data_IF_041163855635
#
_entry.id   IF_041163855635
#
_cell.length_a   1.000
_cell.length_b   1.000
_cell.length_c   1.000
_cell.angle_alpha   90.00
_cell.angle_beta   90.00
_cell.angle_gamma   90.00
#
_symmetry.space_group_name_H-M   'P 1'
#
loop_
_entity.id
_entity.type
_entity.pdbx_description
1 polymer ?
#
# COMPACT_ATOMS: atom_id res chain seq x y z
N UNK A 1 17.41 -24.75 -18.38
CA UNK A 1 16.61 -24.59 -19.82
C UNK A 1 17.79 -23.54 -20.71
N UNK A 2 17.96 -24.28 -21.58
CA UNK A 2 19.31 -23.70 -22.72
C UNK A 2 18.75 -22.58 -23.61
N UNK A 3 19.78 -21.93 -23.62
CA UNK A 3 19.00 -20.40 -24.57
C UNK A 3 19.54 -21.12 -26.20
N UNK A 4 18.20 -20.84 -26.73
CA UNK A 4 18.04 -21.56 -27.91
C UNK A 4 18.70 -21.03 -29.10
N UNK A 5 19.42 -21.72 -29.39
CA UNK A 5 20.74 -21.14 -30.72
C UNK A 5 20.00 -20.53 -31.72
N UNK A 6 20.44 -19.49 -31.86
CA UNK A 6 19.74 -18.38 -32.91
C UNK A 6 20.44 -18.81 -34.08
N UNK A 7 21.19 -19.56 -33.98
CA UNK A 7 21.32 -19.83 -35.77
C UNK A 7 20.77 -21.03 -36.31
N UNK A 8 20.36 -21.93 -35.64
CA UNK A 8 18.82 -22.90 -36.05
C UNK A 8 17.77 -22.22 -36.43
N UNK A 9 17.45 -21.03 -36.31
CA UNK A 9 16.70 -20.38 -36.57
C UNK A 9 16.34 -19.65 -37.99
N UNK A 10 17.64 -19.46 -38.04
CA UNK A 10 18.41 -18.77 -39.15
C UNK A 10 18.85 -19.76 -40.53
N UNK A 11 18.76 -20.83 -40.05
CA UNK A 11 18.95 -21.79 -40.99
C UNK A 11 17.41 -22.12 -41.55
N UNK A 12 16.58 -22.60 -40.72
CA UNK A 12 15.57 -22.88 -41.06
C UNK A 12 14.67 -21.71 -42.10
N UNK A 13 15.07 -21.74 -43.39
CA UNK A 13 14.61 -20.84 -44.29
C UNK A 13 13.22 -21.19 -44.71
N UNK A 14 12.06 -20.18 -44.45
CA UNK A 14 10.95 -20.21 -45.43
C UNK A 14 10.19 -21.42 -45.08
N UNK A 15 9.91 -22.39 -44.78
CA UNK A 15 9.01 -23.34 -44.15
C UNK A 15 8.94 -23.18 -42.11
N UNK A 16 7.83 -22.25 -42.15
CA UNK A 16 6.87 -22.46 -40.98
C UNK A 16 6.38 -20.67 -40.62
N UNK A 17 5.09 -20.63 -41.32
CA UNK A 17 4.29 -19.51 -41.38
C UNK A 17 3.30 -19.41 -39.66
N UNK A 18 4.44 -19.33 -38.80
CA UNK A 18 4.30 -18.51 -37.54
C UNK A 18 3.92 -17.26 -37.50
N UNK A 19 2.76 -17.20 -37.83
CA UNK A 19 2.40 -15.61 -37.68
C UNK A 19 2.72 -15.14 -36.39
N UNK A 20 3.70 -14.05 -36.61
CA UNK A 20 4.82 -13.54 -35.86
C UNK A 20 3.86 -12.59 -35.56
N UNK A 21 3.44 -12.31 -34.15
CA UNK A 21 2.08 -11.20 -33.74
C UNK A 21 2.74 -10.03 -34.03
N UNK A 22 1.83 -9.07 -35.24
CA UNK A 22 2.53 -7.72 -35.59
C UNK A 22 2.38 -6.94 -33.91
N UNK A 23 4.20 -6.21 -33.93
CA UNK A 23 4.57 -5.25 -33.39
C UNK A 23 3.29 -4.60 -32.41
N UNK A 24 1.85 -4.14 -33.46
CA UNK A 24 0.65 -3.31 -32.72
C UNK A 24 -0.07 -4.40 -31.87
N UNK A 25 -0.21 -5.86 -32.19
CA UNK A 25 -1.26 -6.74 -31.56
C UNK A 25 0.04 -6.79 -30.19
N UNK A 26 1.10 -7.12 -30.42
CA UNK A 26 2.02 -7.08 -28.97
C UNK A 26 2.02 -5.85 -28.33
N UNK A 27 1.97 -4.81 -28.59
CA UNK A 27 1.87 -3.42 -27.78
C UNK A 27 0.19 -3.14 -27.52
N UNK A 28 -0.81 -3.47 -27.84
CA UNK A 28 -1.77 -3.90 -27.83
C UNK A 28 -2.32 -4.69 -26.34
N UNK A 29 -1.55 -5.83 -26.74
CA UNK A 29 -1.65 -6.85 -25.60
C UNK A 29 -1.13 -6.05 -24.36
N UNK A 30 0.00 -5.48 -24.46
CA UNK A 30 0.93 -5.05 -23.11
C UNK A 30 0.02 -4.32 -22.35
N UNK A 31 -0.72 -3.15 -23.52
CA UNK A 31 -1.87 -1.79 -23.18
C UNK A 31 -2.52 -2.31 -22.52
N UNK A 32 -3.49 -3.16 -22.68
CA UNK A 32 -4.49 -4.19 -22.18
C UNK A 32 -3.81 -4.86 -20.41
N UNK A 33 -3.15 -5.35 -20.23
CA UNK A 33 -2.42 -5.71 -19.66
C UNK A 33 -1.88 -4.83 -18.20
N UNK A 34 -1.46 -3.61 -18.76
CA UNK A 34 -0.97 -2.44 -18.11
C UNK A 34 -2.08 -1.78 -17.55
N UNK A 35 -2.64 -1.76 -18.17
CA UNK A 35 -4.47 -0.95 -17.62
C UNK A 35 -5.18 -1.72 -16.85
N UNK A 36 -5.18 -2.97 -16.93
CA UNK A 36 -5.66 -4.19 -16.23
C UNK A 36 -4.87 -4.20 -14.70
N UNK A 37 -3.69 -4.56 -14.78
CA UNK A 37 -3.12 -3.95 -13.57
C UNK A 37 -3.13 -2.87 -12.87
N UNK A 38 -3.22 -1.24 -13.84
CA UNK A 38 -3.87 -0.35 -12.65
C UNK A 38 -4.95 -0.13 -12.30
N UNK A 39 -6.29 -0.89 -13.49
CA UNK A 39 -7.29 -1.19 -12.54
C UNK A 39 -7.36 -1.77 -11.06
N UNK A 40 -6.72 -2.81 -10.97
CA UNK A 40 -6.79 -3.72 -9.85
C UNK A 40 -6.00 -2.84 -8.95
N UNK A 41 -4.73 -2.22 -9.20
CA UNK A 41 -4.72 -1.80 -7.95
C UNK A 41 -5.27 -0.34 -7.48
N UNK A 42 -6.21 0.19 -8.29
CA UNK A 42 -7.45 0.88 -8.11
C UNK A 42 -8.51 0.61 -7.32
N UNK A 43 -8.87 -1.08 -7.72
CA UNK A 43 -9.61 -1.55 -7.31
C UNK A 43 -9.29 -1.74 -5.96
N UNK A 44 -8.55 -2.79 -5.39
CA UNK A 44 -8.14 -2.78 -4.48
C UNK A 44 -7.44 -1.85 -3.15
N UNK A 45 -7.17 -0.83 -3.87
CA UNK A 45 -6.94 0.66 -2.94
C UNK A 45 -8.66 1.29 -2.94
N UNK A 46 -9.28 1.03 -3.36
CA UNK A 46 -10.98 1.24 -3.11
C UNK A 46 -11.47 -0.36 -1.70
N UNK A 47 -11.34 -1.19 -2.18
CA UNK A 47 -11.56 -1.92 -0.91
C UNK A 47 -10.88 -2.03 -0.12
N UNK A 48 -9.18 -1.84 0.36
CA UNK A 48 -8.69 -1.97 1.49
C UNK A 48 -9.62 -0.06 2.52
N UNK A 49 -9.77 0.97 1.71
CA UNK A 49 -10.59 1.94 2.30
C UNK A 49 -12.13 1.45 2.54
N UNK A 50 -12.99 1.05 1.87
CA UNK A 50 -13.94 0.79 2.54
C UNK A 50 -13.98 -0.53 3.89
N UNK A 51 -12.92 -1.28 3.53
CA UNK A 51 -12.97 -2.18 4.96
C UNK A 51 -12.11 -1.39 6.03
N UNK A 52 -10.86 -0.51 5.76
CA UNK A 52 -10.73 0.15 7.13
C UNK A 52 -12.52 1.18 7.32
N UNK A 53 -13.47 1.99 6.39
CA UNK A 53 -14.30 1.95 7.12
C UNK A 53 -15.19 1.62 7.48
N UNK A 54 -15.64 0.53 7.07
CA UNK A 54 -16.09 -0.18 8.23
C UNK A 54 -16.11 -1.09 8.81
N UNK A 55 -14.83 -0.97 9.50
CA UNK A 55 -13.87 -2.01 10.29
C UNK A 55 -13.95 -0.11 12.05
N UNK A 56 -14.00 0.85 11.32
CA UNK A 56 -13.84 1.74 11.78
C UNK A 56 -15.17 2.30 12.61
N UNK A 57 -16.18 1.53 12.02
CA UNK A 57 -17.23 2.24 12.72
C UNK A 57 -17.55 1.93 13.94
N UNK A 58 -17.88 -0.07 14.11
CA UNK A 58 -18.00 -0.35 15.68
C UNK A 58 -17.04 0.38 16.39
N UNK A 59 -15.77 0.68 15.98
CA UNK A 59 -14.91 1.98 16.88
C UNK A 59 -15.32 2.57 17.27
N UNK A 60 -15.80 3.30 16.66
CA UNK A 60 -16.76 4.63 16.89
C UNK A 60 -17.83 4.65 17.73
N UNK A 61 -19.04 3.89 17.47
CA UNK A 61 -19.71 3.62 18.03
C UNK A 61 -19.60 2.98 19.97
N UNK A 62 -18.50 1.93 20.01
CA UNK A 62 -18.10 1.30 21.06
C UNK A 62 -17.60 2.87 22.03
N UNK A 63 -16.55 3.85 20.96
CA UNK A 63 -16.54 5.14 22.33
C UNK A 63 -17.28 5.61 22.31
N UNK A 64 -18.49 5.90 21.99
CA UNK A 64 -19.40 6.48 22.38
C UNK A 64 -20.55 5.72 22.96
N UNK A 65 -20.52 4.57 23.17
CA UNK A 65 -21.42 3.96 23.99
C UNK A 65 -20.43 4.13 25.69
N UNK A 66 -19.54 3.90 26.06
CA UNK A 66 -18.24 3.83 26.73
C UNK A 66 -18.13 5.61 27.35
N UNK A 67 -19.03 6.66 26.64
CA UNK A 67 -18.89 7.83 27.32
C UNK A 67 -17.65 8.99 26.95
N UNK A 68 -16.83 8.43 25.58
CA UNK A 68 -15.33 8.72 25.42
C UNK A 68 -15.41 9.15 24.34
N UNK A 69 -16.32 10.78 24.54
CA UNK A 69 -16.81 11.27 23.42
C UNK A 69 -15.96 11.82 22.88
N UNK A 70 -14.33 12.60 23.74
CA UNK A 70 -13.11 13.48 22.95
C UNK A 70 -12.83 12.28 21.36
N UNK A 71 -12.55 11.04 22.27
CA UNK A 71 -11.97 10.18 21.54
C UNK A 71 -12.90 9.94 20.05
N UNK A 72 -14.11 9.75 20.44
CA UNK A 72 -15.42 9.45 19.15
C UNK A 72 -14.70 10.51 18.32
N UNK A 73 -14.91 11.86 18.72
CA UNK A 73 -14.72 12.91 18.24
C UNK A 73 -12.96 13.12 17.14
N UNK A 74 -12.31 12.75 17.92
CA UNK A 74 -10.71 12.25 17.22
C UNK A 74 -10.60 11.31 15.83
N UNK A 75 -11.48 9.93 16.27
CA UNK A 75 -11.65 8.91 15.36
C UNK A 75 -12.33 9.51 14.18
N UNK A 76 -13.56 10.61 14.74
CA UNK A 76 -14.37 11.21 13.55
C UNK A 76 -13.39 11.89 12.43
N UNK A 77 -12.78 12.66 12.67
CA UNK A 77 -11.49 14.01 12.61
C UNK A 77 -10.69 12.63 12.11
N UNK A 78 -10.13 11.52 12.27
CA UNK A 78 -9.43 10.88 11.37
C UNK A 78 -9.40 10.50 10.24
N UNK A 79 -11.10 9.86 10.21
CA UNK A 79 -11.49 9.26 9.13
C UNK A 79 -12.04 9.97 8.39
N UNK A 80 -12.34 10.89 8.78
CA UNK A 80 -12.45 12.28 7.56
C UNK A 80 -11.29 12.62 6.97
N UNK A 81 -9.97 12.75 7.64
CA UNK A 81 -8.72 13.36 7.08
C UNK A 81 -8.30 12.08 6.29
N UNK A 82 -8.77 10.59 6.68
CA UNK A 82 -8.41 9.79 5.36
C UNK A 82 -9.49 9.44 4.46
N UNK A 83 -10.49 10.02 4.15
CA UNK A 83 -11.18 9.81 3.43
C UNK A 83 -10.41 10.81 2.32
N UNK A 84 -10.26 12.15 2.90
CA UNK A 84 -10.13 13.59 2.30
C UNK A 84 -8.57 13.11 1.52
N UNK A 85 -7.86 11.80 2.21
CA UNK A 85 -6.45 11.70 1.45
C UNK A 85 -6.43 11.22 0.35
N UNK A 86 -7.98 10.12 0.54
CA UNK A 86 -7.67 9.11 -0.40
C UNK A 86 -8.05 9.63 -1.52
N UNK A 87 -9.06 10.83 -1.31
CA UNK A 87 -9.78 11.51 -2.57
C UNK A 87 -8.85 11.98 -3.45
N UNK A 88 -8.15 12.91 -2.31
CA UNK A 88 -6.70 13.63 -3.37
C UNK A 88 -5.62 12.59 -4.15
N UNK A 89 -5.26 11.47 -3.42
CA UNK A 89 -4.77 10.48 -4.38
C UNK A 89 -5.49 9.97 -5.06
N UNK A 90 -6.80 9.65 -5.24
CA UNK A 90 -7.52 9.16 -6.34
C UNK A 90 -7.40 10.11 -7.56
N UNK A 91 -7.67 11.45 -7.52
CA UNK A 91 -8.02 12.15 -8.24
C UNK A 91 -6.98 12.68 -9.20
N UNK A 92 -5.28 12.35 -8.65
CA UNK A 92 -4.02 12.25 -8.80
C UNK A 92 -3.96 11.28 -10.14
N UNK A 93 -4.29 10.02 -9.69
CA UNK A 93 -4.75 8.71 -10.21
C UNK A 93 -5.47 8.82 -11.64
N UNK A 94 -6.70 9.35 -11.74
CA UNK A 94 -7.57 10.00 -12.81
C UNK A 94 -6.89 10.95 -13.49
N UNK A 95 -6.19 11.96 -12.97
CA UNK A 95 -5.25 13.02 -14.30
C UNK A 95 -4.34 12.79 -15.71
N UNK A 96 -4.05 11.17 -14.80
CA UNK A 96 -2.78 11.00 -16.01
C UNK A 96 -3.73 10.07 -16.80
N UNK A 97 -3.82 9.91 -18.17
CA UNK A 97 -4.63 9.27 -19.02
C UNK A 97 -3.86 8.62 -19.59
N UNK A 98 -4.20 7.49 -20.14
CA UNK A 98 -3.47 6.64 -21.02
C UNK A 98 -3.01 6.53 -22.06
N UNK A 99 -3.46 7.84 -22.66
CA UNK A 99 -3.80 7.98 -24.25
C UNK A 99 -2.25 8.49 -25.04
N UNK A 100 -1.33 9.18 -24.07
CA UNK A 100 -0.33 10.17 -24.66
C UNK A 100 0.92 9.56 -24.26
N UNK A 101 0.83 8.64 -23.55
CA UNK A 101 2.68 7.63 -23.93
C UNK A 101 2.30 6.75 -22.54
N UNK A 102 2.55 5.02 -22.61
CA UNK A 102 2.00 4.34 -21.78
C UNK A 102 3.42 4.51 -20.94
N UNK A 103 4.41 4.38 -21.74
CA UNK A 103 5.83 4.52 -20.76
C UNK A 103 5.44 5.69 -19.60
N UNK A 104 5.30 6.73 -20.39
CA UNK A 104 4.68 7.82 -19.10
C UNK A 104 3.78 7.20 -18.11
N UNK A 105 2.72 6.65 -18.21
CA UNK A 105 1.75 5.80 -17.36
C UNK A 105 2.48 5.36 -16.70
N UNK A 106 3.14 4.32 -17.17
CA UNK A 106 3.63 2.91 -16.33
C UNK A 106 4.72 3.34 -14.81
N UNK A 107 5.63 4.68 -15.63
CA UNK A 107 6.21 4.99 -14.50
C UNK A 107 5.66 6.71 -13.58
N UNK A 108 4.84 7.04 -14.33
CA UNK A 108 3.90 7.44 -12.86
C UNK A 108 3.44 6.74 -11.99
N UNK A 109 2.73 5.77 -12.32
CA UNK A 109 2.03 4.30 -11.36
C UNK A 109 3.25 3.53 -10.64
N UNK A 110 4.34 3.66 -11.13
CA UNK A 110 5.34 3.13 -10.22
C UNK A 110 5.76 4.40 -9.17
N UNK A 111 6.48 5.69 -9.33
CA UNK A 111 6.34 6.29 -8.70
C UNK A 111 5.64 6.96 -7.98
N UNK A 112 3.68 6.55 -7.67
CA UNK A 112 2.79 7.13 -6.99
C UNK A 112 2.88 5.32 -5.82
N UNK A 113 3.15 3.83 -6.81
CA UNK A 113 3.23 3.22 -5.55
C UNK A 113 4.54 3.18 -4.71
N UNK A 114 5.52 3.67 -4.62
CA UNK A 114 6.86 4.09 -3.94
C UNK A 114 6.52 5.00 -3.00
N UNK A 115 5.49 6.27 -3.44
CA UNK A 115 5.03 7.09 -2.90
C UNK A 115 4.12 7.04 -1.54
N UNK A 116 3.15 6.10 -2.09
CA UNK A 116 1.87 5.17 -1.17
C UNK A 116 2.92 4.44 -0.12
N UNK A 117 3.68 3.81 -0.65
CA UNK A 117 4.71 3.19 0.13
C UNK A 117 5.54 3.62 1.28
N UNK A 118 6.48 4.61 0.75
CA UNK A 118 7.16 5.55 1.65
C UNK A 118 5.98 6.24 2.69
N UNK A 119 5.20 6.75 2.42
CA UNK A 119 3.85 7.64 3.33
C UNK A 119 3.22 6.31 4.12
N UNK A 120 2.37 4.92 3.84
CA UNK A 120 2.72 4.26 4.93
C UNK A 120 3.49 4.09 5.37
N UNK A 121 4.83 4.11 5.60
CA UNK A 121 6.18 3.82 6.75
C UNK A 121 6.17 5.03 7.46
N UNK A 122 5.89 5.89 7.11
CA UNK A 122 5.49 7.62 7.82
C UNK A 122 4.50 7.42 8.51
N UNK A 123 3.54 6.93 8.00
CA UNK A 123 2.36 6.39 9.19
C UNK A 123 2.37 5.46 10.22
N UNK A 124 3.23 4.48 9.84
CA UNK A 124 3.81 3.60 10.94
C UNK A 124 4.18 4.17 11.99
N UNK A 125 5.46 4.62 11.31
CA UNK A 125 5.90 5.16 12.63
C UNK A 125 5.55 6.50 13.36
N UNK A 126 4.70 7.02 12.89
CA UNK A 126 3.69 8.36 14.12
C UNK A 126 2.53 7.04 14.57
N UNK A 127 2.01 6.35 13.62
CA UNK A 127 0.99 5.87 14.43
C UNK A 127 1.13 4.61 15.65
N UNK A 128 2.35 4.06 15.70
CA UNK A 128 2.84 2.86 17.23
C UNK A 128 2.84 3.60 18.31
N UNK A 129 3.89 4.62 18.21
CA UNK A 129 3.85 5.11 19.73
C UNK A 129 2.10 5.83 19.86
N UNK A 130 1.42 6.17 18.76
CA UNK A 130 0.17 6.28 19.19
C UNK A 130 -0.45 5.74 20.25
N UNK A 131 -0.26 4.52 19.47
CA UNK A 131 -1.51 2.85 19.69
C UNK A 131 -0.49 2.44 21.17
N UNK A 132 0.62 2.45 20.90
CA UNK A 132 1.14 2.13 22.62
C UNK A 132 1.23 3.10 23.69
N UNK A 133 1.10 4.27 23.37
CA UNK A 133 0.48 5.60 24.87
C UNK A 133 -1.44 4.86 24.49
N UNK A 134 -2.41 5.38 23.35
CA UNK A 134 -3.57 4.98 23.64
C UNK A 134 -4.13 3.63 24.18
N UNK A 135 -3.28 2.48 24.29
CA UNK A 135 -3.94 1.26 24.73
C UNK A 135 -3.02 0.86 26.80
N UNK A 136 -1.80 2.10 26.86
CA UNK A 136 -1.55 2.09 28.48
C UNK A 136 -2.47 3.32 28.90
N UNK A 137 -3.21 4.21 28.36
CA UNK A 137 -4.37 5.41 28.68
C UNK A 137 -5.40 4.46 28.83
N UNK A 138 -6.27 3.46 27.61
CA UNK A 138 -7.19 3.08 27.50
C UNK A 138 -7.12 1.67 28.70
N UNK A 139 -5.91 1.11 28.69
CA UNK A 139 -5.98 -0.17 29.86
C UNK A 139 -5.78 0.13 30.97
N UNK A 140 -5.07 1.44 31.75
CA UNK A 140 -5.40 2.44 32.82
C UNK A 140 -6.71 2.69 33.22
N UNK A 141 -7.61 3.10 32.46
CA UNK A 141 -8.83 3.58 32.30
C UNK A 141 -9.78 2.30 32.61
N UNK A 142 -9.53 1.62 32.21
CA UNK A 142 -10.17 0.38 31.95
C UNK A 142 -10.38 -0.27 33.74
N UNK A 143 -8.96 -0.42 33.83
CA UNK A 143 -8.14 -0.99 34.99
C UNK A 143 -8.96 -0.38 36.45
N UNK A 144 -8.68 0.84 36.81
CA UNK A 144 -8.87 1.68 37.26
C UNK A 144 -9.92 2.51 37.69
N UNK A 145 -10.93 2.51 36.65
CA UNK A 145 -11.40 3.91 36.21
C UNK A 145 -11.28 5.67 36.09
N UNK A 146 -9.73 5.60 36.54
CA UNK A 146 -8.76 6.70 36.53
C UNK A 146 -7.50 6.57 35.77
N UNK A 147 -6.79 7.90 35.55
CA UNK A 147 -5.78 8.11 34.91
C UNK A 147 -4.84 8.79 35.89
N UNK A 148 -4.77 7.69 36.80
CA UNK A 148 -3.51 7.99 38.11
C UNK A 148 -1.91 7.95 37.30
N UNK A 149 -1.65 9.37 37.84
CA UNK A 149 -0.87 10.08 38.06
C UNK A 149 0.71 9.59 38.12
N UNK A 150 0.70 8.96 39.40
CA UNK A 150 1.91 8.35 40.10
C UNK A 150 2.00 6.84 39.29
N UNK A 151 1.59 6.49 38.86
CA UNK A 151 2.21 4.99 37.47
C UNK A 151 3.06 5.94 36.94
N UNK A 152 2.97 7.27 36.33
CA UNK A 152 4.00 8.08 35.56
C UNK A 152 5.39 8.23 35.74
N UNK A 153 5.58 8.16 37.43
CA UNK A 153 6.41 8.54 38.11
C UNK A 153 7.26 7.01 38.28
N UNK A 154 6.72 5.80 37.86
CA UNK A 154 7.80 4.63 37.80
C UNK A 154 8.61 4.60 36.19
N UNK A 155 9.96 4.00 36.71
CA UNK A 155 10.82 4.05 35.89
C UNK A 155 10.45 2.63 34.93
N UNK A 156 9.93 1.70 35.46
CA UNK A 156 9.21 0.45 34.54
C UNK A 156 8.03 0.47 33.76
N UNK A 157 7.76 1.86 33.72
CA UNK A 157 6.52 2.05 32.49
C UNK A 157 7.12 2.80 31.73
N UNK A 158 8.13 3.69 32.15
CA UNK A 158 9.19 4.21 30.53
C UNK A 158 10.02 3.08 30.04
N UNK A 159 10.46 2.27 30.41
CA UNK A 159 11.26 1.09 30.37
C UNK A 159 9.65 0.32 29.47
N UNK A 160 8.78 0.02 29.85
CA UNK A 160 8.06 -0.80 29.08
C UNK A 160 7.39 0.13 27.72
N UNK A 161 7.25 0.96 27.99
CA UNK A 161 6.80 2.18 26.96
C UNK A 161 8.10 2.08 25.81
N UNK A 162 9.45 2.40 26.26
CA UNK A 162 10.18 2.42 25.19
C UNK A 162 10.26 0.77 24.29
N UNK A 163 10.34 -0.11 25.42
CA UNK A 163 10.21 -1.47 24.62
C UNK A 163 8.84 -1.73 23.82
N UNK A 164 8.10 -1.25 24.49
CA UNK A 164 6.38 -1.42 23.58
C UNK A 164 6.85 -0.72 21.89
N UNK A 165 7.02 0.48 22.13
CA UNK A 165 7.65 1.30 20.46
C UNK A 165 8.42 0.11 19.78
N UNK A 166 9.69 0.05 20.07
CA UNK A 166 10.87 -0.77 19.73
C UNK A 166 10.30 -1.58 19.23
N UNK A 167 9.90 -2.53 20.18
CA UNK A 167 8.84 -4.21 19.35
C UNK A 167 8.30 -3.71 17.95
N UNK A 168 7.14 -2.87 18.63
CA UNK A 168 6.10 -2.21 17.49
C UNK A 168 6.86 -1.92 16.32
N UNK A 169 7.74 -0.68 16.17
CA UNK A 169 8.55 -0.56 15.10
C UNK A 169 9.24 -1.38 14.47
N UNK A 170 9.39 -2.81 15.34
CA UNK A 170 10.70 -3.83 14.72
C UNK A 170 9.00 -4.77 13.71
N UNK A 171 8.28 -5.34 14.42
CA UNK A 171 7.17 -5.74 14.20
C UNK A 171 6.73 -5.49 12.77
N UNK A 172 6.23 -4.33 12.86
CA UNK A 172 5.24 -3.32 11.27
C UNK A 172 6.68 -3.59 10.59
N UNK A 173 8.32 -2.66 10.75
CA UNK A 173 8.94 -3.00 9.51
C UNK A 173 8.96 -4.80 8.97
N UNK A 174 8.81 -5.61 10.01
CA UNK A 174 8.43 -6.64 9.30
C UNK A 174 7.53 -7.25 8.51
N UNK A 175 6.17 -6.58 9.38
CA UNK A 175 5.08 -7.18 8.58
C UNK A 175 4.80 -5.88 7.39
N UNK A 176 5.12 -4.92 6.88
CA UNK A 176 5.14 -4.08 6.32
C UNK A 176 5.91 -5.08 4.92
N UNK A 177 7.21 -4.94 5.29
CA UNK A 177 8.44 -6.17 4.30
C UNK A 177 7.56 -7.03 3.29
N UNK A 178 7.03 -7.92 4.64
CA UNK A 178 6.11 -9.26 3.88
C UNK A 178 4.68 -8.94 3.62
N UNK A 179 4.13 -8.20 3.83
CA UNK A 179 2.61 -7.40 2.65
C UNK A 179 3.04 -6.88 1.74
N UNK A 180 4.05 -5.86 1.39
CA UNK A 180 4.37 -5.50 0.28
C UNK A 180 4.63 -6.45 -0.39
N UNK A 181 5.52 -7.63 0.22
CA UNK A 181 6.26 -8.58 -1.12
C UNK A 181 5.24 -9.46 -1.53
N UNK A 182 3.92 -9.63 -0.23
CA UNK A 182 3.08 -10.51 -0.90
C UNK A 182 2.13 -9.71 -2.23
N UNK A 183 1.65 -8.56 -1.01
CA UNK A 183 0.66 -8.19 -2.59
C UNK A 183 1.24 -6.83 -3.69
N UNK A 184 2.49 -6.52 -3.39
CA UNK A 184 2.73 -5.43 -4.57
C UNK A 184 4.06 -5.80 -4.94
N UNK A 185 4.43 -6.68 -4.30
CA UNK A 185 6.10 -7.24 -4.69
C UNK A 185 6.35 -7.55 -6.43
N UNK A 186 5.21 -8.77 -6.36
CA UNK A 186 5.06 -9.51 -8.02
C UNK A 186 4.19 -8.42 -8.55
N UNK A 187 3.83 -7.45 -8.56
CA UNK A 187 3.10 -6.56 -8.94
C UNK A 187 4.01 -5.35 -9.59
N UNK A 188 4.74 -5.07 -8.92
CA UNK A 188 6.01 -4.09 -9.09
C UNK A 188 6.69 -4.77 -9.94
N UNK A 189 6.85 -6.17 -9.77
CA UNK A 189 8.15 -6.47 -10.76
C UNK A 189 7.74 -6.72 -12.24
N UNK A 190 6.74 -6.81 -12.39
CA UNK A 190 5.70 -6.98 -13.74
C UNK A 190 5.44 -6.00 -14.23
N UNK A 191 5.46 -4.86 -13.43
CA UNK A 191 5.18 -3.49 -13.96
C UNK A 191 6.67 -3.39 -14.25
N UNK A 192 7.87 -3.03 -13.68
CA UNK A 192 9.18 -3.13 -13.83
C UNK A 192 10.13 -3.98 -14.93
N UNK A 193 9.65 -4.82 -15.46
CA UNK A 193 9.73 -5.88 -16.65
C UNK A 193 8.95 -5.52 -17.54
N UNK A 194 8.09 -5.13 -17.44
CA UNK A 194 7.96 -4.24 -19.05
C UNK A 194 7.57 -2.72 -18.95
N UNK A 195 7.96 -2.17 -18.03
CA UNK A 195 9.41 -0.73 -18.90
C UNK A 195 10.36 -1.20 -19.09
N UNK A 196 11.20 -2.34 -18.85
CA UNK A 196 12.45 -2.85 -19.37
C UNK A 196 12.27 -3.08 -20.73
N UNK A 197 11.24 -3.82 -21.06
CA UNK A 197 11.34 -4.93 -22.51
C UNK A 197 10.93 -3.30 -23.46
N UNK A 198 10.08 -2.35 -22.97
CA UNK A 198 9.60 -1.42 -24.04
C UNK A 198 10.80 -0.26 -23.73
N UNK A 199 11.66 0.06 -23.05
CA UNK A 199 12.84 0.66 -22.89
C UNK A 199 13.86 -0.20 -23.84
N UNK A 200 14.07 -1.09 -23.89
CA UNK A 200 14.99 -1.88 -24.71
C UNK A 200 14.89 -2.22 -25.73
N UNK A 201 13.20 -2.08 -26.57
CA UNK A 201 12.91 -2.41 -27.81
C UNK A 201 12.71 -0.84 -28.68
N UNK A 202 13.55 -0.14 -28.22
CA UNK A 202 13.42 1.37 -28.88
C UNK A 202 15.23 1.24 -28.97
#
# INVERSE_FOLDING_TARGET
>A
MEEPDLRAVWQQGHALNKEVPSVAQTAQQHRKRSLNLVEHIKSTARREHRIFLIAAAPGAILLLFTGHYLWAVGLLVFIGLNIWKYEAEMHLFNRIRPEENTLDYLKAVSRLLRQFMRNYRIGILIFIPLVVLGSIFFGQWWVSGDLRTDLWQQPAIWLLLVLGIVAGILFSRWWLRFWVHTFYGSKLQEIEEIIRDLSDSK
#
